data_IF_664405100427
#
_entry.id   IF_664405100427
#
_cell.length_a   1.000
_cell.length_b   1.000
_cell.length_c   1.000
_cell.angle_alpha   90.00
_cell.angle_beta   90.00
_cell.angle_gamma   90.00
#
_symmetry.space_group_name_H-M   'P 1'
#
loop_
_entity.id
_entity.type
_entity.pdbx_description
1 polymer ?
#
# COMPACT_ATOMS: atom_id res chain seq x y z
N UNK A 1 1.29 17.70 4.55
CA UNK A 1 2.27 18.01 3.14
C UNK A 1 1.96 19.08 2.54
N UNK A 2 3.23 20.10 2.82
CA UNK A 2 2.55 21.25 2.27
C UNK A 2 2.93 21.81 0.81
N UNK A 3 2.11 22.46 -0.14
CA UNK A 3 1.83 22.95 -1.26
C UNK A 3 3.39 22.87 -1.66
N UNK A 4 3.96 22.50 -2.18
CA UNK A 4 5.11 22.62 -3.05
C UNK A 4 4.98 23.48 -4.54
N UNK A 5 3.43 23.39 -5.20
CA UNK A 5 3.28 24.29 -6.63
C UNK A 5 2.83 25.43 -6.24
N UNK A 6 2.91 26.69 -5.24
CA UNK A 6 2.83 27.41 -5.64
C UNK A 6 4.04 28.83 -5.05
N UNK A 7 5.01 28.63 -5.96
CA UNK A 7 4.91 29.98 -6.88
C UNK A 7 6.42 29.90 -7.39
N UNK A 8 6.27 29.97 -9.02
CA UNK A 8 7.29 30.11 -9.65
C UNK A 8 6.26 31.73 -10.48
N UNK A 9 7.46 32.89 -10.52
CA UNK A 9 6.76 33.87 -10.92
C UNK A 9 7.35 33.97 -11.98
N UNK A 10 6.49 34.53 -13.40
CA UNK A 10 6.84 34.27 -14.95
C UNK A 10 7.58 35.19 -14.96
N UNK A 11 8.46 35.14 -15.82
CA UNK A 11 9.48 36.30 -16.40
C UNK A 11 9.39 36.41 -17.71
N UNK A 12 8.25 37.47 -18.22
CA UNK A 12 7.48 37.74 -19.37
C UNK A 12 9.26 38.70 -20.64
N UNK A 13 10.56 38.26 -19.81
CA UNK A 13 11.48 39.12 -21.04
C UNK A 13 12.10 38.33 -21.67
N UNK A 14 11.75 36.74 -21.24
CA UNK A 14 12.24 35.79 -23.21
C UNK A 14 11.60 35.54 -24.06
N UNK A 15 11.37 36.76 -24.81
CA UNK A 15 10.70 36.44 -26.44
C UNK A 15 11.66 36.03 -27.06
N UNK A 16 12.23 34.55 -27.73
CA UNK A 16 12.66 34.27 -28.73
C UNK A 16 12.64 32.74 -29.45
N UNK A 17 11.24 32.24 -29.19
CA UNK A 17 11.32 30.58 -29.20
C UNK A 17 9.64 30.70 -29.90
N UNK A 18 9.26 31.13 -30.79
CA UNK A 18 7.63 31.59 -30.47
C UNK A 18 6.92 30.77 -30.67
N UNK A 19 4.99 30.67 -31.00
CA UNK A 19 4.31 29.30 -30.71
C UNK A 19 4.01 28.88 -32.08
N UNK A 20 4.73 29.21 -32.88
CA UNK A 20 5.09 28.32 -34.20
C UNK A 20 5.58 27.06 -34.12
N UNK A 21 6.75 26.85 -33.53
CA UNK A 21 7.42 25.66 -33.15
C UNK A 21 7.26 24.34 -32.14
N UNK A 22 6.28 25.49 -31.42
CA UNK A 22 5.50 23.96 -30.13
C UNK A 22 4.79 23.49 -30.97
N UNK A 23 3.19 24.61 -31.38
CA UNK A 23 2.53 24.00 -32.19
C UNK A 23 2.77 23.02 -33.36
N UNK A 24 4.01 22.99 -34.09
CA UNK A 24 4.55 21.92 -34.96
C UNK A 24 5.46 20.76 -34.28
N UNK A 25 5.09 20.39 -32.89
CA UNK A 25 6.33 19.73 -32.52
C UNK A 25 5.09 19.01 -31.23
N UNK A 26 4.36 19.64 -30.97
CA UNK A 26 2.85 19.79 -29.55
C UNK A 26 2.79 18.96 -30.31
N UNK A 27 1.96 19.30 -31.36
CA UNK A 27 0.52 18.43 -32.09
C UNK A 27 1.62 17.69 -33.19
N UNK A 28 0.93 16.30 -33.23
CA UNK A 28 1.58 15.11 -34.65
C UNK A 28 2.11 15.21 -35.57
N UNK A 29 2.56 16.18 -36.45
CA UNK A 29 2.90 16.40 -37.73
C UNK A 29 4.49 16.05 -37.84
N UNK A 30 5.55 15.89 -36.53
CA UNK A 30 6.59 15.09 -36.52
C UNK A 30 6.51 13.64 -36.19
N UNK A 31 7.25 12.88 -36.62
CA UNK A 31 6.76 11.37 -36.53
C UNK A 31 8.19 10.85 -35.31
N UNK A 32 8.94 11.25 -35.27
CA UNK A 32 10.11 10.92 -34.16
C UNK A 32 9.50 11.28 -32.81
N UNK A 33 8.59 12.52 -32.99
CA UNK A 33 8.04 13.03 -31.88
C UNK A 33 6.80 12.40 -31.36
N UNK A 34 6.41 11.68 -32.30
CA UNK A 34 5.38 10.86 -31.90
C UNK A 34 5.93 9.42 -31.34
N UNK A 35 6.69 9.12 -31.90
CA UNK A 35 7.56 7.86 -31.72
C UNK A 35 8.31 8.05 -29.87
N UNK A 36 8.79 9.04 -29.44
CA UNK A 36 9.32 9.67 -27.99
C UNK A 36 7.61 9.42 -27.02
N UNK A 37 7.21 10.25 -27.51
CA UNK A 37 5.33 10.33 -26.62
C UNK A 37 4.72 9.03 -26.44
N UNK A 38 4.95 8.47 -27.81
CA UNK A 38 4.22 7.05 -27.19
C UNK A 38 4.91 6.02 -26.65
N UNK A 39 6.22 6.03 -26.96
CA UNK A 39 7.32 5.33 -25.82
C UNK A 39 7.34 5.95 -24.40
N UNK A 40 6.51 6.90 -23.77
CA UNK A 40 6.45 7.43 -22.72
C UNK A 40 5.30 7.47 -22.28
N UNK A 41 4.36 6.68 -22.91
CA UNK A 41 2.71 7.11 -22.57
C UNK A 41 2.20 8.01 -22.49
N UNK A 42 2.93 8.98 -23.58
CA UNK A 42 2.02 9.75 -22.97
C UNK A 42 1.11 10.40 -24.33
N UNK A 43 -0.36 10.76 -23.84
CA UNK A 43 -1.66 11.38 -24.97
C UNK A 43 -1.64 12.14 -25.49
N UNK A 44 -2.61 12.58 -27.07
CA UNK A 44 -3.03 13.54 -27.29
C UNK A 44 -3.42 14.51 -26.15
N UNK A 45 -4.22 14.03 -25.20
CA UNK A 45 -4.72 14.83 -24.76
C UNK A 45 -3.66 15.29 -23.02
N UNK A 46 -2.68 14.74 -22.98
CA UNK A 46 -1.23 14.87 -21.94
C UNK A 46 -0.67 16.12 -22.61
N UNK A 47 -0.55 16.07 -24.17
CA UNK A 47 -0.17 17.45 -24.39
C UNK A 47 -0.74 18.28 -24.95
N UNK A 48 -1.80 18.37 -25.07
CA UNK A 48 -2.54 19.69 -25.08
C UNK A 48 -3.09 20.01 -23.82
N UNK A 49 -2.96 19.46 -22.83
CA UNK A 49 -3.08 19.67 -21.23
C UNK A 49 -1.89 20.45 -20.59
N UNK A 50 -0.72 20.09 -21.31
CA UNK A 50 0.58 20.83 -20.96
C UNK A 50 0.76 21.81 -21.68
N UNK A 51 0.44 21.86 -23.11
CA UNK A 51 0.36 23.45 -24.12
C UNK A 51 1.13 24.19 -23.47
N UNK A 52 -0.03 24.78 -22.28
CA UNK A 52 0.44 26.22 -22.27
C UNK A 52 1.51 26.44 -21.00
N UNK A 53 1.82 25.30 -20.04
CA UNK A 53 3.06 24.70 -19.33
C UNK A 53 4.29 24.60 -20.44
N UNK A 54 4.08 24.17 -21.17
CA UNK A 54 5.36 23.94 -22.40
C UNK A 54 5.81 25.09 -22.80
N UNK A 55 4.84 25.79 -23.12
CA UNK A 55 5.06 27.35 -23.81
C UNK A 55 5.77 27.97 -23.06
N UNK A 56 5.72 28.07 -21.43
CA UNK A 56 5.86 28.59 -20.21
C UNK A 56 7.55 28.31 -19.83
N UNK A 57 7.83 26.97 -19.98
CA UNK A 57 9.12 26.87 -19.68
C UNK A 57 10.36 27.63 -20.11
N UNK A 58 11.05 27.78 -19.33
CA UNK A 58 12.57 27.74 -20.36
C UNK A 58 13.44 27.08 -20.77
N UNK A 59 14.30 26.62 -21.21
CA UNK A 59 15.73 25.50 -22.02
C UNK A 59 15.78 24.65 -20.36
N UNK A 60 16.25 26.17 -19.84
CA UNK A 60 16.89 25.34 -18.27
C UNK A 60 15.79 24.89 -17.21
N UNK A 61 14.37 25.30 -17.55
CA UNK A 61 13.65 24.84 -16.33
C UNK A 61 13.19 23.52 -16.59
N UNK A 62 12.58 23.32 -17.99
CA UNK A 62 12.72 22.00 -19.30
C UNK A 62 13.94 20.95 -18.21
N UNK A 63 15.10 21.63 -18.55
CA UNK A 63 15.94 20.40 -18.25
C UNK A 63 16.15 19.85 -16.99
N UNK A 64 15.92 20.62 -15.51
CA UNK A 64 15.86 20.64 -14.34
C UNK A 64 14.70 19.45 -13.98
N UNK A 65 13.32 19.93 -14.90
CA UNK A 65 12.68 19.00 -14.55
C UNK A 65 12.85 17.67 -14.74
N UNK A 66 13.62 17.33 -15.97
CA UNK A 66 13.58 16.14 -16.71
C UNK A 66 15.13 15.44 -15.50
N UNK A 67 15.77 16.13 -15.08
CA UNK A 67 16.59 15.71 -14.07
C UNK A 67 16.27 15.52 -12.59
N UNK A 68 15.18 16.12 -12.52
CA UNK A 68 14.78 15.56 -10.97
C UNK A 68 13.63 14.74 -11.44
N UNK A 69 13.02 13.96 -12.40
CA UNK A 69 12.37 12.83 -12.70
C UNK A 69 13.21 11.68 -12.72
N UNK A 70 14.70 11.51 -13.29
CA UNK A 70 15.46 10.56 -13.19
C UNK A 70 16.17 10.42 -11.90
N UNK A 71 16.38 11.62 -11.02
CA UNK A 71 16.81 11.52 -9.45
C UNK A 71 16.13 10.84 -8.35
N UNK A 72 14.70 11.37 -9.01
CA UNK A 72 13.24 10.49 -8.28
C UNK A 72 12.88 9.35 -8.46
N UNK A 73 12.49 9.43 -9.63
CA UNK A 73 12.33 7.76 -10.51
C UNK A 73 12.81 7.07 -11.20
N UNK A 74 14.29 7.31 -11.16
CA UNK A 74 15.39 6.42 -12.04
C UNK A 74 15.36 5.21 -11.54
N UNK A 75 15.08 5.07 -10.17
CA UNK A 75 15.29 3.52 -9.49
C UNK A 75 13.88 2.68 -9.46
N UNK A 76 12.73 4.04 -9.97
CA UNK A 76 11.11 3.28 -9.17
C UNK A 76 10.54 2.36 -10.53
N UNK A 77 10.44 0.97 -9.98
CA UNK A 77 10.41 -0.24 -10.51
C UNK A 77 8.66 -0.05 -11.40
N UNK A 78 8.43 0.89 -10.69
CA UNK A 78 6.87 0.98 -11.71
C UNK A 78 6.68 2.06 -12.66
N UNK A 79 8.21 2.82 -12.93
CA UNK A 79 8.36 3.54 -14.32
C UNK A 79 9.27 2.61 -14.92
N UNK A 80 8.44 2.60 -16.29
CA UNK A 80 9.16 1.63 -17.48
C UNK A 80 10.83 2.13 -17.96
N UNK A 81 11.44 1.25 -17.81
CA UNK A 81 13.00 1.32 -18.11
C UNK A 81 13.20 2.18 -19.08
N UNK A 82 12.59 2.06 -20.68
CA UNK A 82 12.22 2.74 -21.84
C UNK A 82 12.27 4.45 -21.81
N UNK A 83 11.01 4.27 -20.80
CA UNK A 83 10.91 6.19 -20.17
C UNK A 83 11.87 6.95 -19.84
N UNK A 84 12.57 5.96 -18.35
CA UNK A 84 14.49 6.35 -17.60
C UNK A 84 15.26 6.68 -19.25
N UNK A 85 15.33 5.80 -19.82
CA UNK A 85 16.47 5.61 -21.14
C UNK A 85 15.56 6.87 -21.78
N UNK A 86 14.23 7.13 -22.37
CA UNK A 86 14.37 8.26 -23.11
C UNK A 86 14.58 9.78 -22.60
N UNK A 87 13.93 9.63 -20.86
CA UNK A 87 14.44 11.36 -20.67
C UNK A 87 16.20 11.11 -20.84
N UNK A 88 16.85 10.23 -20.43
CA UNK A 88 18.17 10.43 -20.03
C UNK A 88 18.72 10.96 -21.89
N UNK A 89 18.44 10.13 -23.14
CA UNK A 89 18.76 10.31 -23.96
C UNK A 89 18.25 11.82 -24.83
N UNK A 90 17.13 12.32 -24.03
CA UNK A 90 16.64 13.89 -24.58
C UNK A 90 17.55 14.50 -23.75
N UNK A 91 18.07 14.32 -22.67
CA UNK A 91 18.97 15.46 -21.72
C UNK A 91 20.45 15.68 -22.25
N UNK A 92 20.92 14.41 -22.99
CA UNK A 92 22.04 13.93 -23.72
C UNK A 92 22.00 15.22 -25.46
N UNK A 93 20.80 15.14 -25.49
CA UNK A 93 20.72 15.33 -27.07
C UNK A 93 20.62 17.38 -26.96
N UNK A 94 19.98 17.53 -25.73
CA UNK A 94 19.93 18.89 -25.55
C UNK A 94 21.75 19.19 -24.81
N UNK A 95 22.34 18.43 -23.95
CA UNK A 95 23.34 19.10 -23.97
C UNK A 95 24.60 18.98 -25.13
N UNK A 96 24.70 18.47 -26.15
CA UNK A 96 25.40 18.01 -27.47
C UNK A 96 25.11 19.14 -28.45
N UNK A 97 24.04 19.45 -28.37
CA UNK A 97 23.42 20.49 -29.90
C UNK A 97 23.79 21.80 -29.45
N UNK A 98 24.67 22.73 -29.51
CA UNK A 98 25.19 24.01 -29.33
C UNK A 98 24.51 25.15 -30.33
N UNK A 99 23.61 24.82 -31.48
CA UNK A 99 22.91 26.13 -32.17
C UNK A 99 21.60 25.28 -32.94
N UNK A 100 21.51 24.25 -33.54
CA UNK A 100 20.34 23.48 -34.39
C UNK A 100 19.78 22.47 -33.31
N UNK A 101 18.98 22.83 -32.39
CA UNK A 101 17.99 21.68 -32.21
C UNK A 101 16.84 22.44 -31.98
N UNK A 102 16.27 23.50 -32.12
CA UNK A 102 14.66 23.64 -31.74
C UNK A 102 13.91 22.76 -31.51
N UNK A 103 13.66 21.43 -32.04
CA UNK A 103 13.09 20.52 -32.02
C UNK A 103 13.36 19.62 -31.33
N UNK A 104 14.22 19.42 -30.91
CA UNK A 104 14.78 18.47 -29.69
C UNK A 104 14.30 19.25 -28.04
N UNK A 105 14.84 20.51 -28.17
CA UNK A 105 14.45 21.41 -27.27
C UNK A 105 12.46 21.06 -27.08
N UNK A 106 11.92 21.61 -27.82
CA UNK A 106 10.43 21.77 -28.41
C UNK A 106 9.94 20.46 -27.46
N UNK A 107 10.34 18.94 -27.84
CA UNK A 107 10.16 17.62 -27.53
C UNK A 107 10.18 17.81 -26.03
N UNK A 108 11.45 17.95 -25.61
CA UNK A 108 12.02 18.13 -24.17
C UNK A 108 10.80 19.15 -23.54
N UNK A 109 10.72 20.36 -24.02
CA UNK A 109 9.81 20.97 -23.18
C UNK A 109 8.34 20.47 -22.83
N UNK A 110 8.12 19.78 -24.08
CA UNK A 110 6.72 18.97 -23.81
C UNK A 110 6.77 17.73 -23.10
N UNK A 111 7.83 17.09 -22.84
CA UNK A 111 7.51 16.24 -21.95
C UNK A 111 8.20 16.68 -20.70
N UNK A 112 8.79 17.41 -20.67
CA UNK A 112 8.86 18.28 -19.11
C UNK A 112 8.06 18.81 -18.68
N UNK A 113 7.30 19.36 -19.48
CA UNK A 113 5.64 20.32 -18.73
C UNK A 113 4.03 18.60 -18.73
N UNK A 114 4.75 17.71 -19.68
CA UNK A 114 3.61 17.10 -18.91
C UNK A 114 4.12 15.97 -17.94
N UNK A 115 5.55 15.43 -17.35
CA UNK A 115 6.11 15.07 -16.62
C UNK A 115 6.11 16.06 -15.16
N UNK A 116 5.78 17.43 -15.22
CA UNK A 116 5.80 18.12 -14.33
C UNK A 116 3.71 18.68 -13.67
N UNK A 117 3.19 18.23 -15.23
CA UNK A 117 1.81 18.94 -14.47
C UNK A 117 0.79 17.82 -14.18
N UNK A 118 1.77 16.46 -14.90
CA UNK A 118 0.41 15.51 -14.41
C UNK A 118 1.20 14.37 -13.78
N UNK A 119 0.58 13.24 -13.47
CA UNK A 119 1.51 12.22 -13.31
C UNK A 119 2.14 11.71 -14.12
N UNK A 120 3.63 10.95 -13.67
CA UNK A 120 4.59 10.26 -14.24
C UNK A 120 4.19 8.88 -14.72
N UNK A 121 3.27 8.27 -14.02
CA UNK A 121 2.64 6.90 -14.28
C UNK A 121 1.11 6.74 -15.16
N UNK A 122 1.28 6.46 -16.47
CA UNK A 122 0.40 6.37 -17.51
C UNK A 122 -1.11 6.29 -16.82
N UNK A 123 -1.26 5.01 -16.44
CA UNK A 123 -2.65 4.68 -15.99
C UNK A 123 -3.08 5.84 -15.18
N UNK A 124 -2.14 5.91 -14.74
CA UNK A 124 -2.76 7.59 -13.37
C UNK A 124 -3.36 8.85 -14.24
N UNK A 125 -2.58 8.83 -15.30
CA UNK A 125 -2.85 9.51 -15.97
C UNK A 125 -3.93 9.95 -17.11
N UNK A 126 -4.53 8.53 -17.23
CA UNK A 126 -5.12 7.99 -18.28
C UNK A 126 -7.18 8.08 -17.58
N UNK A 127 -7.16 7.73 -15.81
CA UNK A 127 -7.75 8.12 -15.08
C UNK A 127 -8.54 9.03 -14.12
N UNK A 128 -7.32 9.39 -13.98
CA UNK A 128 -7.33 10.91 -12.94
C UNK A 128 -7.31 12.11 -13.25
N UNK A 129 -7.64 12.89 -13.61
CA UNK A 129 -7.28 14.73 -13.88
C UNK A 129 -6.23 15.22 -13.20
N UNK A 130 -5.02 15.74 -13.85
CA UNK A 130 -3.97 16.43 -13.09
C UNK A 130 -4.64 18.14 -12.52
N UNK A 131 -5.55 18.41 -12.82
CA UNK A 131 -6.18 19.57 -11.95
C UNK A 131 -7.33 19.24 -11.34
N UNK A 132 -7.33 19.73 -9.95
CA UNK A 132 -8.74 19.84 -8.96
C UNK A 132 -9.60 20.85 -9.06
N UNK A 133 -10.52 20.89 -9.25
CA UNK A 133 -11.76 21.54 -8.79
C UNK A 133 -12.13 22.21 -7.61
N UNK A 134 -11.74 23.39 -7.35
CA UNK A 134 -11.81 23.85 -5.79
C UNK A 134 -13.18 24.03 -5.52
N UNK A 135 -14.03 24.13 -6.34
CA UNK A 135 -15.53 25.09 -6.34
C UNK A 135 -16.33 23.41 -6.12
N UNK A 136 -15.84 22.14 -6.47
CA UNK A 136 -16.95 21.16 -6.50
C UNK A 136 -17.10 20.70 -4.70
N UNK A 137 -18.41 20.59 -4.24
CA UNK A 137 -18.97 20.19 -2.95
C UNK A 137 -18.25 18.73 -2.80
N UNK A 138 -17.63 18.97 -1.53
CA UNK A 138 -17.36 17.86 -0.85
C UNK A 138 -17.81 17.14 0.43
N UNK A 139 -18.30 18.37 1.39
CA UNK A 139 -18.75 18.18 2.51
C UNK A 139 -20.34 18.24 2.38
N UNK A 140 -21.11 17.65 1.94
CA UNK A 140 -22.77 17.25 1.67
C UNK A 140 -23.28 16.28 2.11
N UNK A 141 -24.72 16.97 2.76
CA UNK A 141 -25.48 16.03 3.61
C UNK A 141 -25.80 14.90 3.19
N UNK A 142 -26.20 14.69 1.47
CA UNK A 142 -26.31 13.35 0.75
C UNK A 142 -25.01 12.43 1.32
N UNK A 143 -23.88 12.81 1.05
CA UNK A 143 -23.07 12.41 1.33
C UNK A 143 -22.32 11.76 2.48
N UNK A 144 -22.53 12.23 3.53
CA UNK A 144 -22.59 11.77 4.74
C UNK A 144 -23.80 10.58 5.07
N UNK A 145 -25.40 11.08 5.10
CA UNK A 145 -26.63 9.80 5.01
C UNK A 145 -26.32 8.56 4.04
N UNK A 146 -25.31 8.62 2.76
CA UNK A 146 -25.21 7.69 2.21
C UNK A 146 -23.99 6.47 2.88
N UNK A 147 -22.95 7.81 2.89
CA UNK A 147 -21.76 6.94 3.43
C UNK A 147 -22.16 6.60 5.37
N UNK A 148 -23.04 6.69 5.85
CA UNK A 148 -23.48 6.34 7.32
C UNK A 148 -23.80 4.87 7.34
N UNK A 149 -24.85 5.44 6.35
CA UNK A 149 -25.60 3.93 5.70
C UNK A 149 -24.57 2.91 5.28
N UNK A 150 -23.60 2.90 4.53
CA UNK A 150 -22.57 1.93 4.02
C UNK A 150 -21.69 1.43 5.47
N UNK A 151 -21.44 2.75 5.65
CA UNK A 151 -20.43 2.35 7.03
C UNK A 151 -20.94 1.08 8.31
N UNK A 152 -22.26 2.14 8.51
CA UNK A 152 -22.63 0.84 9.57
C UNK A 152 -23.29 -0.15 8.88
N UNK A 153 -23.99 -0.51 7.76
CA UNK A 153 -24.37 -1.56 6.96
C UNK A 153 -23.23 -2.76 6.92
N UNK A 154 -22.36 -2.17 6.34
CA UNK A 154 -20.77 -2.87 5.99
C UNK A 154 -20.02 -3.71 7.42
N UNK A 155 -20.06 -2.82 8.50
CA UNK A 155 -19.88 -3.54 9.72
C UNK A 155 -20.86 -4.18 10.60
N UNK A 156 -21.80 -4.00 10.48
CA UNK A 156 -22.81 -5.00 10.49
C UNK A 156 -23.19 -6.57 9.67
N UNK A 157 -23.10 -5.80 8.47
CA UNK A 157 -23.18 -7.22 7.82
C UNK A 157 -21.70 -8.19 7.59
N UNK A 158 -20.51 -7.49 7.48
CA UNK A 158 -19.56 -8.68 8.31
C UNK A 158 -19.38 -8.90 9.33
N UNK A 159 -19.94 -8.25 10.99
CA UNK A 159 -19.56 -8.94 12.20
C UNK A 159 -20.42 -10.08 11.79
N UNK A 160 -22.03 -9.81 11.42
CA UNK A 160 -22.96 -10.83 11.39
C UNK A 160 -22.17 -12.15 10.94
N UNK A 161 -21.08 -12.29 9.26
CA UNK A 161 -21.04 -13.56 8.70
C UNK A 161 -19.81 -13.47 9.09
N UNK A 162 -18.46 -13.35 10.11
CA UNK A 162 -17.70 -13.49 10.83
C UNK A 162 -17.29 -14.87 11.41
N UNK A 163 -18.11 -15.47 12.46
CA UNK A 163 -18.67 -16.24 12.88
C UNK A 163 -18.55 -17.72 12.16
N UNK A 164 -19.12 -17.86 10.51
CA UNK A 164 -18.80 -18.40 9.78
C UNK A 164 -17.85 -19.39 8.96
N UNK A 165 -17.99 -20.48 9.10
CA UNK A 165 -16.95 -21.12 8.12
C UNK A 165 -17.11 -21.66 6.50
N UNK A 166 -16.94 -21.29 5.53
CA UNK A 166 -15.57 -20.13 5.77
C UNK A 166 -16.23 -18.72 6.20
N UNK A 167 -15.61 -17.80 6.61
CA UNK A 167 -16.24 -16.40 6.65
C UNK A 167 -16.60 -15.63 5.38
N UNK A 168 -18.09 -15.01 5.23
CA UNK A 168 -18.00 -14.19 4.18
C UNK A 168 -17.76 -13.10 3.77
N UNK A 169 -16.97 -11.89 3.55
CA UNK A 169 -16.88 -10.40 3.60
C UNK A 169 -17.45 -9.86 2.73
N UNK A 170 -18.40 -8.75 3.00
CA UNK A 170 -18.61 -8.00 2.31
C UNK A 170 -17.75 -6.84 1.89
N UNK A 171 -17.24 -7.05 0.47
CA UNK A 171 -16.39 -5.95 0.44
C UNK A 171 -16.77 -4.38 0.07
N UNK A 172 -15.94 -3.43 0.66
CA UNK A 172 -16.01 -2.13 0.19
C UNK A 172 -16.22 -1.88 -1.28
N UNK A 173 -16.06 -3.02 -2.18
CA UNK A 173 -16.44 -2.59 -3.53
C UNK A 173 -17.87 -2.20 -3.71
N UNK A 174 -18.59 -3.07 -2.76
CA UNK A 174 -20.14 -2.90 -3.03
C UNK A 174 -20.81 -1.39 -2.69
N UNK A 175 -20.17 -0.78 -1.45
CA UNK A 175 -20.21 0.12 -1.58
C UNK A 175 -20.03 1.58 -1.98
N UNK A 176 -18.77 1.10 -3.01
CA UNK A 176 -18.51 1.95 -4.33
C UNK A 176 -19.11 1.86 -5.22
N UNK A 177 -19.90 0.77 -6.11
CA UNK A 177 -20.78 0.52 -6.76
C UNK A 177 -21.52 1.44 -6.54
N UNK A 178 -23.04 0.50 -5.36
CA UNK A 178 -24.07 0.97 -4.85
C UNK A 178 -24.19 2.57 -4.71
N UNK A 179 -22.95 2.98 -3.78
CA UNK A 179 -23.02 4.21 -3.73
C UNK A 179 -23.04 5.10 -4.48
N UNK A 180 -22.33 4.90 -5.76
CA UNK A 180 -22.71 5.88 -6.73
C UNK A 180 -24.31 6.02 -7.41
N UNK A 181 -24.66 4.88 -7.55
CA UNK A 181 -25.92 4.93 -7.82
C UNK A 181 -26.56 5.56 -6.78
N UNK A 182 -26.77 5.31 -5.66
CA UNK A 182 -27.45 6.59 -4.53
C UNK A 182 -26.73 7.56 -4.98
N UNK A 183 -25.95 7.95 -4.86
CA UNK A 183 -25.03 9.33 -5.21
C UNK A 183 -26.02 10.17 -5.99
N UNK A 184 -25.98 9.67 -7.75
CA UNK A 184 -27.00 10.33 -8.88
C UNK A 184 -28.29 10.09 -8.58
N UNK A 185 -28.60 9.12 -7.70
CA UNK A 185 -29.94 9.46 -7.73
C UNK A 185 -30.80 10.39 -6.26
N UNK A 186 -29.74 10.25 -5.69
CA UNK A 186 -29.56 12.00 -4.73
C UNK A 186 -29.50 12.91 -5.03
N UNK A 187 -28.83 13.08 -6.21
CA UNK A 187 -28.38 14.40 -6.91
C UNK A 187 -29.83 14.56 -7.72
N UNK A 188 -30.74 13.18 -8.74
CA UNK A 188 -31.55 14.28 -9.18
C UNK A 188 -32.64 13.99 -8.21
N UNK A 189 -32.92 13.20 -7.35
CA UNK A 189 -34.35 13.27 -6.55
C UNK A 189 -34.35 14.18 -5.58
N UNK A 190 -33.25 14.70 -4.93
CA UNK A 190 -33.20 15.82 -3.90
C UNK A 190 -33.59 17.00 -4.31
N UNK A 191 -34.22 18.22 -3.36
CA UNK A 191 -34.57 19.68 -3.58
C UNK A 191 -33.42 20.68 -3.56
N UNK A 192 -33.36 21.35 -4.90
CA UNK A 192 -31.97 22.30 -4.88
C UNK A 192 -32.31 23.67 -3.79
N UNK A 193 -33.08 23.52 -3.38
CA UNK A 193 -33.72 24.38 -2.71
C UNK A 193 -32.66 25.12 -1.17
N UNK A 194 -32.34 26.31 -1.16
CA UNK A 194 -31.55 26.57 0.02
C UNK A 194 -32.55 26.82 1.10
N UNK A 195 -32.32 26.41 2.11
CA UNK A 195 -32.87 26.42 3.65
C UNK A 195 -31.99 27.28 4.42
N UNK A 196 -32.98 28.35 4.88
CA UNK A 196 -32.42 29.53 5.93
C UNK A 196 -31.79 30.25 4.86
N UNK A 197 -32.37 31.15 3.84
CA UNK A 197 -31.42 31.74 3.25
C UNK A 197 -30.92 33.34 4.03
N UNK A 198 -29.28 33.66 3.67
CA UNK A 198 -29.07 34.75 4.63
C UNK A 198 -28.65 34.80 5.79
N UNK A 199 -28.85 33.77 6.83
CA UNK A 199 -28.25 33.11 7.65
C UNK A 199 -27.21 32.37 8.03
N UNK A 200 -26.36 32.28 8.81
CA UNK A 200 -24.73 31.61 9.03
C UNK A 200 -24.95 30.14 8.61
N UNK A 201 -26.46 29.14 9.25
CA UNK A 201 -27.17 28.54 8.93
C UNK A 201 -27.78 28.09 8.25
N UNK A 202 -27.56 28.84 6.50
CA UNK A 202 -27.65 28.66 5.42
C UNK A 202 -27.12 26.82 4.67
N UNK A 203 -28.39 26.09 4.14
CA UNK A 203 -27.43 24.48 3.33
C UNK A 203 -28.22 24.02 2.56
N UNK A 204 -28.09 23.31 1.86
CA UNK A 204 -29.07 22.73 0.83
C UNK A 204 -29.01 21.13 0.98
N UNK A 205 -29.95 20.62 0.54
CA UNK A 205 -29.80 18.69 0.43
C UNK A 205 -28.86 18.37 -0.74
N UNK A 206 -29.40 19.37 -1.36
CA UNK A 206 -28.79 18.95 -2.92
C UNK A 206 -27.60 20.33 -3.46
N UNK A 207 -26.87 20.72 -3.42
CA UNK A 207 -25.52 21.15 -4.02
C UNK A 207 -25.38 21.40 -5.21
N UNK A 208 -25.51 20.36 -5.93
CA UNK A 208 -25.49 20.04 -7.14
C UNK A 208 -24.59 18.27 -7.47
N UNK A 209 -24.35 18.93 -9.06
CA UNK A 209 -24.81 17.34 -9.75
C UNK A 209 -23.53 16.40 -8.35
N UNK A 210 -23.82 14.98 -8.81
CA UNK A 210 -22.96 14.41 -8.01
C UNK A 210 -21.56 14.28 -8.15
N UNK A 211 -20.64 14.35 -7.31
CA UNK A 211 -18.85 14.69 -7.41
C UNK A 211 -18.40 12.92 -7.47
N UNK A 212 -17.18 13.03 -8.25
CA UNK A 212 -16.20 12.49 -7.45
C UNK A 212 -15.97 12.43 -6.13
N UNK A 213 -15.45 13.69 -5.69
CA UNK A 213 -15.23 13.74 -4.14
C UNK A 213 -15.98 13.44 -3.02
N UNK A 214 -17.63 13.53 -3.30
CA UNK A 214 -18.52 12.67 -2.39
C UNK A 214 -18.33 11.06 -2.60
N UNK A 215 -18.28 10.46 -3.77
CA UNK A 215 -18.09 9.16 -3.84
C UNK A 215 -16.59 8.90 -3.35
N UNK A 216 -15.81 9.60 -3.49
CA UNK A 216 -14.28 9.19 -2.47
C UNK A 216 -14.89 8.78 -1.16
N UNK A 217 -15.05 10.03 -0.83
CA UNK A 217 -15.59 10.13 0.73
C UNK A 217 -16.45 9.26 1.30
N UNK A 218 -17.62 8.47 0.67
CA UNK A 218 -18.56 7.67 1.02
C UNK A 218 -17.32 6.55 0.93
N UNK A 219 -16.35 5.74 -0.12
CA UNK A 219 -15.16 4.95 0.10
C UNK A 219 -14.64 5.00 1.15
N UNK A 220 -13.83 5.67 1.53
CA UNK A 220 -13.01 6.44 2.89
C UNK A 220 -14.03 5.80 3.99
N UNK A 221 -15.29 6.27 4.09
CA UNK A 221 -16.36 5.89 5.32
C UNK A 221 -16.30 4.60 5.71
N UNK A 222 -16.58 3.88 4.49
CA UNK A 222 -16.69 2.47 4.16
C UNK A 222 -16.09 1.49 4.33
N UNK A 223 -14.68 2.10 4.11
CA UNK A 223 -13.23 1.34 3.94
C UNK A 223 -12.65 1.24 5.62
N UNK A 224 -13.43 2.26 6.32
CA UNK A 224 -12.55 2.35 7.63
C UNK A 224 -13.37 1.58 9.12
N UNK A 225 -14.98 1.12 8.74
CA UNK A 225 -15.60 0.64 9.63
C UNK A 225 -16.07 -0.73 8.92
N UNK A 226 -15.35 -1.30 7.89
CA UNK A 226 -15.18 -2.32 6.87
C UNK A 226 -15.20 -3.92 8.04
N UNK A 227 -13.85 -3.61 8.58
CA UNK A 227 -12.80 -4.65 9.27
C UNK A 227 -13.77 -4.61 10.94
N UNK A 228 -13.88 -5.75 11.29
CA UNK A 228 -14.69 -6.39 12.36
C UNK A 228 -13.63 -6.64 13.97
N UNK A 229 -14.22 -5.89 14.96
CA UNK A 229 -13.34 -5.65 15.83
C UNK A 229 -12.48 -7.38 16.27
N UNK A 230 -11.52 -7.42 16.69
CA UNK A 230 -10.89 -8.15 17.63
C UNK A 230 -11.83 -8.81 18.63
N UNK A 231 -12.35 -7.87 19.55
CA UNK A 231 -13.17 -8.35 20.61
C UNK A 231 -14.15 -9.74 20.38
N UNK A 232 -14.26 -9.81 18.94
CA UNK A 232 -15.38 -10.76 18.66
C UNK A 232 -15.03 -12.17 19.08
N UNK A 233 -13.23 -12.32 18.85
CA UNK A 233 -12.88 -13.60 18.59
C UNK A 233 -12.92 -14.34 20.45
N UNK A 234 -12.14 -13.17 21.21
CA UNK A 234 -12.36 -13.02 22.44
C UNK A 234 -13.67 -13.48 22.80
N UNK A 235 -14.52 -13.24 22.64
CA UNK A 235 -16.33 -13.54 23.02
C UNK A 235 -16.02 -14.86 23.33
N UNK A 236 -15.92 -15.23 21.52
CA UNK A 236 -15.95 -16.96 21.40
C UNK A 236 -14.94 -17.68 22.39
N UNK A 237 -13.61 -17.49 22.87
CA UNK A 237 -12.61 -17.87 23.21
C UNK A 237 -13.17 -17.95 24.95
N UNK A 238 -13.51 -16.97 25.67
CA UNK A 238 -14.14 -17.10 26.75
C UNK A 238 -15.23 -17.92 26.87
N UNK A 239 -16.58 -17.79 25.74
CA UNK A 239 -17.58 -18.19 26.31
C UNK A 239 -17.41 -20.01 25.69
N UNK A 240 -16.52 -20.25 24.77
CA UNK A 240 -16.74 -21.46 24.34
C UNK A 240 -16.58 -22.81 25.16
N UNK A 241 -16.98 -23.79 25.57
CA UNK A 241 -16.46 -24.62 26.39
C UNK A 241 -15.29 -25.35 26.24
N UNK A 242 -15.24 -25.36 25.02
CA UNK A 242 -13.81 -26.24 24.42
C UNK A 242 -12.66 -25.39 24.67
N UNK A 243 -12.87 -23.96 24.90
CA UNK A 243 -11.57 -23.35 26.02
C UNK A 243 -11.98 -22.60 27.00
N UNK A 244 -12.34 -21.35 27.40
CA UNK A 244 -12.33 -21.17 29.09
C UNK A 244 -14.17 -21.31 29.55
N UNK A 245 -14.88 -21.70 29.14
CA UNK A 245 -16.14 -22.37 29.76
C UNK A 245 -16.71 -21.19 30.23
N UNK A 246 -16.31 -19.95 30.35
CA UNK A 246 -17.16 -18.97 30.89
C UNK A 246 -18.34 -18.43 30.57
N UNK A 247 -19.51 -19.09 31.45
CA UNK A 247 -20.71 -18.56 30.74
C UNK A 247 -21.18 -16.64 31.24
N UNK A 248 -20.20 -16.31 32.00
CA UNK A 248 -20.32 -14.64 32.08
C UNK A 248 -20.21 -14.56 30.64
N UNK A 249 -19.37 -14.87 29.50
CA UNK A 249 -19.10 -14.30 28.21
C UNK A 249 -20.31 -14.33 27.59
N UNK A 250 -20.79 -14.79 27.75
CA UNK A 250 -22.33 -15.47 27.11
C UNK A 250 -23.17 -13.41 26.93
N UNK A 251 -22.76 -13.04 27.92
CA UNK A 251 -23.64 -11.91 28.08
C UNK A 251 -22.74 -10.25 27.73
N UNK A 252 -22.99 -10.57 26.46
CA UNK A 252 -22.58 -8.86 26.22
C UNK A 252 -22.98 -7.91 26.94
N UNK A 253 -24.22 -7.80 27.69
CA UNK A 253 -23.96 -6.83 28.52
C UNK A 253 -23.35 -6.94 29.76
N UNK A 254 -22.62 -8.19 29.72
CA UNK A 254 -21.52 -8.05 31.10
C UNK A 254 -20.58 -6.92 30.85
N UNK A 255 -19.76 -6.82 29.69
CA UNK A 255 -18.97 -6.19 29.22
C UNK A 255 -19.18 -5.14 29.33
N UNK A 256 -20.33 -4.67 28.60
CA UNK A 256 -21.00 -2.80 28.55
C UNK A 256 -21.00 -2.51 30.30
N UNK A 257 -21.78 -3.58 30.92
CA UNK A 257 -21.97 -3.56 32.28
C UNK A 257 -20.53 -3.48 33.33
N UNK A 258 -19.78 -4.20 32.36
CA UNK A 258 -17.98 -3.45 32.76
C UNK A 258 -17.77 -2.12 32.50
N UNK A 259 -18.27 -1.44 31.66
CA UNK A 259 -18.27 -0.01 31.40
C UNK A 259 -18.73 1.11 32.25
N UNK A 260 -20.89 0.16 32.43
CA UNK A 260 -21.79 1.47 32.74
C UNK A 260 -21.74 1.12 34.45
N UNK A 261 -21.17 -0.42 34.70
CA UNK A 261 -21.46 -0.23 36.70
C UNK A 261 -20.37 0.83 37.38
N UNK A 262 -21.10 1.58 38.00
CA UNK A 262 -20.16 2.20 38.82
C UNK A 262 -19.48 1.47 39.97
N UNK A 263 -19.66 0.18 40.00
CA UNK A 263 -18.96 -0.56 41.02
C UNK A 263 -17.10 -0.79 40.95
N UNK A 264 -16.65 -0.32 41.48
CA UNK A 264 -15.15 -0.53 41.87
C UNK A 264 -15.00 -1.29 42.81
N UNK A 265 -14.88 -2.39 43.11
CA UNK A 265 -14.26 -3.56 44.20
C UNK A 265 -12.84 -3.14 44.01
N UNK A 266 -12.61 -4.26 45.18
CA UNK A 266 -11.15 -4.11 45.44
C UNK A 266 -10.84 -5.12 44.01
N UNK A 267 -10.01 -4.77 43.68
CA UNK A 267 -9.23 -5.83 42.58
C UNK A 267 -7.62 -6.03 43.11
N UNK A 268 -7.21 -7.30 43.68
CA UNK A 268 -6.00 -7.82 44.29
C UNK A 268 -5.48 -6.53 45.48
N UNK A 269 -6.09 -6.20 46.23
CA UNK A 269 -5.69 -5.41 47.23
C UNK A 269 -5.70 -4.02 47.08
N UNK A 270 -6.04 -3.74 45.62
CA UNK A 270 -6.20 -2.20 45.30
C UNK A 270 -7.22 -1.66 44.66
N UNK A 271 -7.25 -0.36 44.57
CA UNK A 271 -8.48 0.54 43.88
C UNK A 271 -8.18 1.43 43.34
N UNK A 272 -8.51 1.44 41.83
CA UNK A 272 -8.03 2.51 40.33
C UNK A 272 -9.86 2.24 39.95
N UNK A 273 -10.02 3.57 39.57
CA UNK A 273 -11.17 3.76 38.90
C UNK A 273 -10.71 3.40 37.33
N UNK A 274 -12.32 2.80 36.71
CA UNK A 274 -11.73 2.26 35.55
C UNK A 274 -11.69 2.93 34.08
N UNK A 275 -11.69 4.18 34.13
CA UNK A 275 -11.18 5.58 33.15
C UNK A 275 -10.30 5.78 33.56
N UNK A 276 -9.22 5.92 34.80
CA UNK A 276 -7.88 5.87 35.23
C UNK A 276 -7.31 4.83 34.98
N UNK A 277 -7.62 3.57 35.00
CA UNK A 277 -6.79 2.39 34.70
C UNK A 277 -6.53 2.06 33.30
N UNK A 278 -7.85 3.11 32.59
CA UNK A 278 -7.86 3.06 31.03
C UNK A 278 -7.01 4.05 30.61
N UNK A 279 -6.86 4.92 31.01
CA UNK A 279 -6.22 6.59 30.57
C UNK A 279 -4.78 6.36 30.91
N UNK A 280 -4.59 5.47 31.85
CA UNK A 280 -2.62 4.90 32.03
C UNK A 280 -2.59 4.14 31.49
N UNK A 281 -3.25 2.98 31.24
CA UNK A 281 -2.77 1.21 29.97
C UNK A 281 -2.51 2.45 28.62
N UNK A 282 -3.67 3.46 28.14
CA UNK A 282 -3.53 4.07 26.78
C UNK A 282 -2.21 4.59 27.17
N UNK A 283 -2.18 5.56 28.00
CA UNK A 283 -0.60 6.19 27.77
C UNK A 283 0.68 5.38 27.76
N UNK A 284 0.34 4.59 28.69
CA UNK A 284 1.23 3.29 28.58
C UNK A 284 1.88 2.94 27.41
N UNK A 285 0.78 2.05 26.58
CA UNK A 285 0.51 1.87 24.95
C UNK A 285 1.40 2.69 24.12
N UNK A 286 1.02 3.55 24.07
CA UNK A 286 1.47 4.97 23.43
C UNK A 286 2.70 5.21 23.24
N UNK A 287 3.33 5.81 24.73
CA UNK A 287 4.78 5.87 24.99
C UNK A 287 5.02 4.39 24.40
N UNK A 288 4.87 3.26 24.79
CA UNK A 288 5.54 2.27 24.03
C UNK A 288 5.27 1.52 22.87
N UNK A 289 4.42 2.07 22.52
CA UNK A 289 4.61 1.92 21.38
C UNK A 289 5.51 2.91 20.03
N UNK A 290 5.49 4.04 20.93
CA UNK A 290 6.09 5.34 19.70
C UNK A 290 7.58 5.06 20.11
N UNK A 291 8.30 4.71 21.05
CA UNK A 291 9.30 4.20 21.28
C UNK A 291 10.37 3.48 20.16
N UNK A 292 9.92 2.17 19.61
CA UNK A 292 10.27 1.05 18.81
C UNK A 292 10.14 1.57 17.04
N UNK A 293 8.83 2.45 17.14
CA UNK A 293 8.61 2.78 16.05
C UNK A 293 9.05 4.27 15.39
N UNK A 294 9.07 4.75 16.38
CA UNK A 294 9.55 6.27 15.54
C UNK A 294 11.23 7.19 16.72
N UNK A 295 11.20 6.92 17.92
CA UNK A 295 12.62 7.25 18.55
C UNK A 295 13.30 6.11 17.96
N UNK A 296 12.85 5.05 18.31
CA UNK A 296 14.69 3.66 18.10
C UNK A 296 14.04 2.80 17.24
N UNK A 297 13.75 2.75 15.79
CA UNK A 297 13.32 1.65 15.45
C UNK A 297 14.34 0.36 14.95
N UNK A 298 15.29 0.85 15.97
CA UNK A 298 16.63 -0.42 16.05
C UNK A 298 15.81 -1.71 16.73
N UNK A 299 14.84 -1.35 17.83
CA UNK A 299 14.72 -2.17 18.86
C UNK A 299 13.47 -2.98 18.06
N UNK A 300 12.68 -2.67 17.10
CA UNK A 300 11.89 -3.60 16.19
C UNK A 300 13.03 -4.50 16.20
N UNK A 301 13.87 -4.78 15.59
CA UNK A 301 14.76 -5.80 15.04
C UNK A 301 15.92 -5.89 15.91
N UNK A 302 15.77 -6.51 17.21
CA UNK A 302 16.74 -6.50 18.03
C UNK A 302 17.27 -7.82 18.13
N UNK A 303 18.94 -7.83 17.75
CA UNK A 303 19.84 -9.27 17.62
C UNK A 303 21.49 -9.04 18.43
N UNK A 304 20.86 -8.90 19.51
CA UNK A 304 21.70 -9.13 20.58
C UNK A 304 22.86 -10.14 20.92
N UNK A 305 22.45 -11.61 20.17
CA UNK A 305 23.02 -12.29 19.94
C UNK A 305 24.59 -11.94 19.39
N UNK A 306 24.74 -11.17 18.30
CA UNK A 306 25.50 -10.89 17.71
C UNK A 306 27.06 -10.12 18.03
N UNK A 307 26.33 -9.52 19.59
CA UNK A 307 27.54 -9.09 20.47
C UNK A 307 28.60 -10.29 20.93
N UNK A 308 27.77 -11.12 20.67
CA UNK A 308 29.01 -12.77 21.17
C UNK A 308 29.59 -13.39 20.38
N UNK A 309 29.30 -12.73 19.18
CA UNK A 309 30.22 -12.38 18.23
C UNK A 309 30.03 -12.35 16.96
N UNK A 310 31.06 -10.81 16.93
CA UNK A 310 29.82 -9.65 15.92
C UNK A 310 30.50 -9.80 14.67
N UNK A 311 31.57 -10.21 13.78
CA UNK A 311 32.20 -10.58 12.90
C UNK A 311 31.40 -11.94 11.92
N UNK A 312 30.16 -12.43 12.85
CA UNK A 312 30.44 -14.25 12.11
C UNK A 312 29.09 -13.54 11.30
N UNK A 313 28.94 -13.78 10.26
CA UNK A 313 27.29 -13.97 9.44
C UNK A 313 26.71 -14.90 9.60
N UNK A 314 27.29 -16.24 10.03
CA UNK A 314 26.25 -16.66 10.59
C UNK A 314 25.45 -16.74 11.72
N UNK A 315 25.95 -16.34 12.69
CA UNK A 315 25.71 -15.61 13.74
C UNK A 315 24.43 -15.04 12.97
N UNK A 316 24.61 -14.04 13.15
CA UNK A 316 23.87 -12.67 12.04
C UNK A 316 22.71 -13.25 11.71
N UNK A 317 22.72 -14.25 10.48
CA UNK A 317 21.99 -15.19 9.98
C UNK A 317 21.14 -15.68 9.87
N UNK A 318 21.43 -16.51 11.51
CA UNK A 318 20.58 -17.31 11.78
C UNK A 318 19.77 -16.75 12.91
N UNK A 319 20.23 -15.56 13.81
CA UNK A 319 19.60 -15.20 15.06
C UNK A 319 18.74 -13.32 14.15
N UNK A 320 19.58 -13.28 13.66
CA UNK A 320 18.74 -12.03 12.94
C UNK A 320 17.17 -12.24 12.35
N UNK A 321 16.21 -10.87 12.99
CA UNK A 321 15.19 -10.95 12.36
C UNK A 321 14.57 -10.03 11.48
N UNK A 322 15.88 -9.32 10.56
CA UNK A 322 15.49 -8.45 9.87
C UNK A 322 15.72 -9.04 7.98
N UNK A 323 14.99 -8.67 7.41
CA UNK A 323 13.96 -9.12 5.90
C UNK A 323 14.27 -10.75 5.85
N UNK A 324 15.55 -11.14 5.84
CA UNK A 324 15.44 -12.71 5.63
C UNK A 324 16.31 -13.98 5.88
N UNK A 325 16.47 -13.22 7.22
CA UNK A 325 17.28 -13.79 8.31
C UNK A 325 16.08 -14.58 9.09
N UNK A 326 16.62 -15.79 9.85
CA UNK A 326 15.53 -16.62 10.47
C UNK A 326 15.22 -16.79 11.38
N UNK A 327 15.30 -15.14 12.34
CA UNK A 327 14.31 -14.68 13.71
C UNK A 327 15.08 -16.17 14.76
N UNK A 328 15.97 -16.82 15.07
CA UNK A 328 15.73 -17.83 15.92
C UNK A 328 16.96 -17.07 17.39
N UNK A 329 16.07 -16.12 18.09
CA UNK A 329 16.49 -15.19 18.84
C UNK A 329 14.96 -15.24 19.91
N UNK A 330 15.30 -15.34 21.36
CA UNK A 330 14.41 -15.60 22.25
C UNK A 330 13.70 -14.16 22.64
N UNK A 331 14.74 -13.11 22.29
CA UNK A 331 14.49 -11.96 22.48
C UNK A 331 14.88 -10.77 20.98
N UNK A 332 13.54 -11.11 20.10
CA UNK A 332 13.84 -10.77 18.63
C UNK A 332 13.47 -9.33 17.99
N UNK A 333 12.83 -8.99 19.03
CA UNK A 333 11.83 -7.79 19.00
C UNK A 333 11.27 -6.81 20.85
N UNK A 334 11.68 -5.87 20.79
CA UNK A 334 10.50 -5.21 21.47
C UNK A 334 9.21 -4.21 21.35
N UNK A 335 9.13 -4.42 20.00
CA UNK A 335 8.24 -4.24 19.28
C UNK A 335 6.95 -4.71 18.92
N UNK A 336 5.54 -4.48 19.71
CA UNK A 336 4.42 -5.63 20.03
C UNK A 336 3.83 -5.56 19.27
N UNK A 337 3.85 -5.03 18.03
CA UNK A 337 3.04 -5.06 16.38
C UNK A 337 3.52 -6.75 15.96
N UNK A 338 5.01 -6.80 15.74
CA UNK A 338 5.87 -7.77 15.41
C UNK A 338 5.09 -8.76 15.82
N UNK A 339 4.65 -8.84 17.42
CA UNK A 339 4.63 -10.47 18.19
C UNK A 339 2.64 -10.21 17.58
N UNK A 340 1.99 -8.99 17.49
CA UNK A 340 0.62 -9.17 17.23
C UNK A 340 -0.08 -10.24 16.21
N UNK A 341 0.97 -10.57 15.25
CA UNK A 341 0.82 -11.33 14.03
C UNK A 341 0.07 -13.16 14.38
N UNK A 342 0.62 -13.23 15.76
CA UNK A 342 0.27 -14.28 16.30
C UNK A 342 -1.43 -14.05 17.30
N UNK A 343 -1.05 -12.89 17.72
CA UNK A 343 -2.01 -12.49 18.49
C UNK A 343 -2.33 -12.99 19.80
N UNK A 344 -1.60 -13.16 20.90
CA UNK A 344 -0.66 -14.09 22.08
C UNK A 344 -2.43 -14.30 23.05
N UNK A 345 -2.83 -12.82 22.75
CA UNK A 345 -4.06 -12.74 23.58
C UNK A 345 -5.32 -13.38 23.34
N UNK A 346 -5.65 -14.16 22.31
CA UNK A 346 -6.68 -14.53 21.92
C UNK A 346 -6.43 -16.33 21.61
N UNK A 347 -5.32 -16.59 20.68
CA UNK A 347 -4.84 -17.63 20.70
C UNK A 347 -4.52 -18.51 22.12
N UNK A 348 -4.71 -19.57 22.03
CA UNK A 348 -4.63 -20.07 23.21
C UNK A 348 -3.13 -20.85 23.52
N UNK A 349 -2.80 -20.78 24.47
CA UNK A 349 -1.19 -20.92 24.63
C UNK A 349 -0.71 -22.17 23.66
N UNK A 350 -0.87 -23.32 24.27
CA UNK A 350 -0.78 -24.45 23.65
C UNK A 350 -0.61 -24.15 21.78
N UNK A 351 -1.63 -23.62 21.01
CA UNK A 351 -1.68 -23.49 19.46
C UNK A 351 -0.47 -22.72 19.32
N UNK A 352 -0.10 -21.35 20.15
CA UNK A 352 1.31 -20.54 20.27
C UNK A 352 2.36 -21.52 19.89
N UNK A 353 2.47 -22.28 21.50
CA UNK A 353 3.51 -23.13 21.47
C UNK A 353 3.82 -24.26 20.08
N UNK A 354 3.11 -24.83 20.20
CA UNK A 354 3.30 -25.32 18.61
C UNK A 354 3.17 -24.85 17.21
N UNK A 355 2.87 -23.95 16.92
CA UNK A 355 3.31 -23.30 15.47
C UNK A 355 4.98 -22.40 15.82
N UNK A 356 5.13 -22.01 17.31
CA UNK A 356 7.10 -21.58 17.46
C UNK A 356 7.35 -23.06 17.26
N UNK A 357 6.93 -24.09 18.52
CA UNK A 357 7.40 -25.31 18.26
C UNK A 357 7.97 -25.89 16.48
N UNK A 358 6.61 -25.65 15.93
CA UNK A 358 6.84 -26.00 14.35
C UNK A 358 7.86 -25.20 13.46
N UNK A 359 7.82 -23.61 13.96
CA UNK A 359 8.52 -22.67 12.91
C UNK A 359 10.07 -23.52 13.32
N UNK A 360 10.37 -23.47 14.57
CA UNK A 360 11.72 -23.93 14.98
C UNK A 360 11.96 -25.27 14.54
N UNK A 361 10.98 -26.04 14.90
CA UNK A 361 11.75 -27.39 14.02
C UNK A 361 12.16 -27.58 12.45
N UNK A 362 11.28 -26.64 11.89
CA UNK A 362 11.53 -26.44 10.66
C UNK A 362 12.71 -25.83 9.96
N UNK A 363 12.70 -24.35 11.00
CA UNK A 363 13.88 -24.01 10.42
C UNK A 363 15.11 -24.60 11.25
N UNK A 364 15.45 -25.24 12.12
CA UNK A 364 16.74 -25.51 12.87
C UNK A 364 16.92 -26.70 11.73
N UNK A 365 15.68 -27.91 11.82
CA UNK A 365 16.34 -29.05 11.05
C UNK A 365 16.33 -29.11 9.87
N UNK A 366 15.45 -28.19 8.82
CA UNK A 366 15.50 -28.66 7.81
C UNK A 366 16.44 -27.28 7.20
N UNK A 367 15.46 -26.09 7.38
CA UNK A 367 16.18 -25.04 6.32
C UNK A 367 17.85 -24.41 6.63
N UNK A 368 18.37 -24.81 8.11
CA UNK A 368 19.69 -24.61 8.24
C UNK A 368 20.18 -25.71 7.50
N UNK A 369 20.08 -26.88 7.59
CA UNK A 369 20.89 -27.91 7.08
C UNK A 369 20.65 -27.83 5.61
N UNK A 370 19.80 -27.70 5.09
CA UNK A 370 19.70 -27.38 3.55
C UNK A 370 20.48 -26.43 2.87
N UNK A 371 20.52 -24.81 3.61
CA UNK A 371 21.45 -24.15 3.23
C UNK A 371 22.56 -23.88 3.23
N UNK A 372 22.88 -24.58 4.62
CA UNK A 372 24.65 -24.24 4.87
C UNK A 372 25.02 -25.96 4.10
N UNK A 373 24.50 -27.14 3.69
CA UNK A 373 24.64 -28.25 2.62
C UNK A 373 24.52 -28.35 0.86
N UNK A 374 24.48 -25.92 0.73
CA UNK A 374 24.14 -25.63 -0.32
C UNK A 374 22.91 -26.90 -1.14
N UNK A 375 21.71 -27.41 -0.62
CA UNK A 375 21.07 -28.60 -1.34
C UNK A 375 20.34 -27.62 -2.79
N UNK A 376 20.40 -27.46 -3.58
CA UNK A 376 19.44 -27.04 -4.72
C UNK A 376 20.11 -25.48 -5.06
N UNK A 377 21.16 -25.09 -4.71
CA UNK A 377 22.08 -24.10 -4.30
C UNK A 377 21.61 -23.29 -3.62
N UNK A 378 20.78 -23.52 -2.61
CA UNK A 378 20.01 -22.47 -1.78
C UNK A 378 21.24 -21.59 -0.60
N UNK A 379 22.47 -21.91 -0.86
CA UNK A 379 23.80 -21.22 -0.10
C UNK A 379 24.21 -20.08 -0.60
N UNK A 380 23.55 -19.87 -2.26
CA UNK A 380 24.06 -18.49 -3.11
C UNK A 380 22.85 -17.27 -2.66
N UNK A 381 21.48 -17.85 -1.92
CA UNK A 381 20.46 -17.05 -2.13
C UNK A 381 20.31 -16.80 -0.11
N UNK A 382 19.53 -15.36 -0.40
CA UNK A 382 19.18 -15.57 1.00
C UNK A 382 18.22 -16.62 1.51
N UNK A 383 18.58 -16.84 2.99
CA UNK A 383 18.13 -18.03 3.50
C UNK A 383 16.81 -18.28 3.63
N UNK A 384 16.48 -17.11 4.13
CA UNK A 384 14.38 -16.54 4.09
C UNK A 384 13.95 -15.59 3.06
N UNK A 385 14.13 -16.34 2.25
CA UNK A 385 12.83 -14.86 1.37
C UNK A 385 12.00 -15.34 0.40
N UNK A 386 10.58 -14.87 0.55
CA UNK A 386 9.73 -15.59 -0.35
C UNK A 386 9.44 -15.20 -2.02
N UNK A 387 10.66 -14.74 -2.19
CA UNK A 387 11.10 -13.86 -3.89
C UNK A 387 11.51 -15.31 -4.37
N UNK A 388 11.31 -15.89 -5.85
CA UNK A 388 12.43 -16.39 -6.53
C UNK A 388 13.67 -15.94 -6.95
N UNK A 389 14.71 -15.96 -7.54
CA UNK A 389 16.03 -15.32 -8.06
C UNK A 389 16.39 -16.18 -8.90
N UNK A 390 16.88 -15.50 -10.08
CA UNK A 390 17.68 -15.86 -11.18
C UNK A 390 19.51 -16.59 -10.73
N UNK A 391 19.75 -17.07 -11.47
CA UNK A 391 21.50 -17.39 -11.40
C UNK A 391 22.11 -15.71 -11.09
N UNK A 392 22.00 -14.69 -11.20
CA UNK A 392 22.80 -13.44 -10.80
C UNK A 392 22.38 -13.14 -9.06
N UNK A 393 21.28 -13.64 -8.76
CA UNK A 393 20.55 -13.28 -7.36
C UNK A 393 19.93 -12.48 -7.11
N UNK A 394 19.28 -12.18 -8.80
CA UNK A 394 18.40 -10.74 -8.68
C UNK A 394 17.16 -11.58 -8.64
N UNK A 395 16.25 -10.84 -8.01
CA UNK A 395 14.43 -11.29 -8.95
C UNK A 395 14.60 -11.61 -10.14
N UNK A 396 13.51 -12.94 -10.12
CA UNK A 396 13.36 -13.25 -11.05
C UNK A 396 12.40 -13.11 -11.86
N UNK A 397 12.50 -12.67 -13.42
CA UNK A 397 11.42 -11.96 -14.31
C UNK A 397 11.01 -12.78 -15.25
N UNK A 398 9.79 -13.26 -14.72
CA UNK A 398 9.04 -14.62 -15.49
C UNK A 398 8.96 -13.96 -16.76
N UNK A 399 8.51 -12.34 -17.08
CA UNK A 399 8.20 -12.26 -18.40
C UNK A 399 9.34 -12.06 -19.88
N UNK A 400 10.59 -12.33 -19.20
CA UNK A 400 11.63 -12.61 -19.81
C UNK A 400 11.35 -14.21 -20.67
N UNK A 401 10.50 -14.96 -19.89
CA UNK A 401 10.30 -16.52 -20.37
C UNK A 401 8.78 -17.03 -20.95
N UNK A 402 8.77 -15.75 -20.78
CA UNK A 402 6.92 -15.68 -21.61
C UNK A 402 7.12 -15.46 -23.42
N UNK A 403 6.43 -15.86 -24.07
CA UNK A 403 6.21 -15.67 -25.63
C UNK A 403 4.87 -14.72 -25.53
N UNK A 404 4.91 -13.84 -26.54
CA UNK A 404 4.01 -13.23 -26.88
C UNK A 404 2.50 -13.44 -26.65
N UNK A 405 2.27 -15.08 -26.36
CA UNK A 405 0.96 -15.72 -26.40
C UNK A 405 1.08 -15.92 -24.45
N UNK A 406 1.80 -15.22 -23.82
CA UNK A 406 1.91 -15.40 -22.45
C UNK A 406 2.00 -17.18 -21.74
N UNK A 407 2.63 -17.41 -22.59
CA UNK A 407 3.03 -19.09 -22.64
C UNK A 407 4.63 -19.26 -22.98
N UNK A 408 5.06 -19.93 -22.02
CA UNK A 408 5.98 -20.61 -21.28
C UNK A 408 6.99 -20.76 -22.77
N UNK A 409 8.08 -20.31 -22.97
CA UNK A 409 9.19 -20.65 -23.71
C UNK A 409 10.48 -20.93 -23.68
N UNK A 410 10.90 -22.62 -23.78
CA UNK A 410 11.37 -23.29 -23.36
C UNK A 410 13.17 -22.82 -23.50
N UNK A 411 13.24 -21.99 -25.30
CA UNK A 411 14.63 -21.42 -25.13
C UNK A 411 14.69 -20.23 -24.51
N UNK A 412 13.79 -19.65 -24.42
CA UNK A 412 14.29 -18.46 -23.51
C UNK A 412 14.68 -18.86 -22.41
N UNK A 413 13.94 -19.44 -21.59
CA UNK A 413 14.22 -20.14 -20.35
C UNK A 413 15.81 -20.37 -20.05
N UNK A 414 15.87 -21.03 -21.06
CA UNK A 414 17.52 -21.70 -20.92
C UNK A 414 18.61 -21.09 -21.16
N UNK A 415 18.43 -19.76 -22.26
CA UNK A 415 19.00 -18.31 -22.54
C UNK A 415 19.06 -17.52 -21.03
N UNK A 416 17.67 -17.40 -20.41
CA UNK A 416 18.09 -16.36 -19.01
C UNK A 416 18.43 -17.17 -18.00
N UNK A 417 18.02 -17.63 -17.80
CA UNK A 417 18.36 -18.50 -16.27
C UNK A 417 17.57 -19.86 -15.45
N UNK A 418 17.97 -20.45 -14.64
CA UNK A 418 16.86 -21.55 -14.04
C UNK A 418 16.50 -20.91 -12.99
N UNK A 419 15.09 -21.53 -12.33
CA UNK A 419 14.07 -20.43 -11.33
C UNK A 419 15.33 -21.49 -10.17
N UNK A 420 15.66 -19.96 -9.27
CA UNK A 420 16.31 -20.67 -8.05
C UNK A 420 15.29 -20.28 -6.75
N UNK A 421 15.29 -20.59 -6.04
CA UNK A 421 14.35 -20.59 -4.71
C UNK A 421 15.39 -20.80 -3.83
N UNK A 422 14.49 -19.81 -2.33
CA UNK A 422 15.48 -19.93 -1.02
C UNK A 422 15.04 -21.15 -0.70
N UNK A 423 15.86 -21.37 0.59
CA UNK A 423 15.90 -22.65 1.15
C UNK A 423 14.14 -22.75 2.23
N UNK A 424 13.94 -21.46 2.81
CA UNK A 424 12.96 -21.26 3.42
C UNK A 424 11.39 -21.55 2.08
N UNK A 425 11.74 -20.78 1.02
CA UNK A 425 10.60 -21.24 0.13
C UNK A 425 10.39 -22.52 -0.33
N UNK A 426 11.16 -22.97 -0.64
CA UNK A 426 11.17 -24.12 -0.70
C UNK A 426 10.48 -25.31 0.22
N UNK A 427 10.55 -25.08 1.31
CA UNK A 427 10.10 -25.73 2.26
C UNK A 427 8.73 -25.02 2.56
N UNK A 428 8.19 -24.18 2.65
CA UNK A 428 6.78 -23.05 3.08
C UNK A 428 5.96 -24.36 1.28
N UNK A 429 6.18 -24.37 0.14
CA UNK A 429 5.64 -25.03 -0.65
C UNK A 429 5.71 -26.62 -0.63
N UNK A 430 7.07 -27.29 -0.32
CA UNK A 430 6.83 -28.69 0.59
C UNK A 430 5.54 -28.57 1.09
N UNK A 431 5.33 -28.15 2.66
CA UNK A 431 4.47 -27.70 3.55
C UNK A 431 3.21 -27.66 2.88
N UNK A 432 2.87 -26.67 2.08
CA UNK A 432 2.06 -26.25 1.44
C UNK A 432 1.00 -27.74 0.49
N UNK A 433 2.03 -28.04 -0.49
CA UNK A 433 1.69 -29.37 -0.74
C UNK A 433 1.55 -30.41 -0.25
N UNK A 434 2.12 -31.03 0.56
CA UNK A 434 1.82 -31.45 1.92
C UNK A 434 0.59 -31.83 2.81
N UNK A 435 -0.02 -30.40 3.14
CA UNK A 435 -1.26 -30.71 3.40
C UNK A 435 -2.13 -30.90 2.40
N UNK A 436 -2.39 -30.47 1.51
CA UNK A 436 -3.23 -31.38 -0.15
C UNK A 436 -3.80 -32.64 0.98
N UNK A 437 -2.88 -33.58 0.79
CA UNK A 437 -3.65 -34.89 1.35
C UNK A 437 -3.31 -35.17 2.81
N UNK A 438 -3.16 -34.09 3.29
CA UNK A 438 -3.46 -34.19 4.86
C UNK A 438 -4.48 -33.89 5.51
N UNK A 439 -5.02 -32.87 4.78
CA UNK A 439 -6.77 -32.35 5.17
C UNK A 439 -7.59 -33.58 5.66
N UNK A 440 -8.42 -33.14 6.91
CA UNK A 440 -8.75 -34.42 7.49
C UNK A 440 -10.30 -34.26 6.57
N UNK A 441 -10.56 -35.20 5.92
CA UNK A 441 -12.06 -36.05 5.50
C UNK A 441 -13.14 -35.69 6.63
N UNK A 442 -13.52 -34.30 6.56
CA UNK A 442 -14.77 -34.49 7.64
C UNK A 442 -16.24 -35.74 7.02
N UNK A 443 -16.17 -36.92 7.88
CA UNK A 443 -17.40 -37.47 7.16
C UNK A 443 -18.32 -36.53 7.97
N UNK A 444 -19.02 -36.45 7.28
CA UNK A 444 -20.59 -35.52 7.71
C UNK A 444 -21.00 -37.02 8.21
#
# INVERSE_FOLDING_TARGET
>A
MGDIKSSMVVDESVDNYGPDLLETYIVPGDEEARKIYTAMGISLGDIEGAGNCASSLSPEQAEDILRDFLKIHGDDMCVPTHSVSTVTMLLERIATSKEADLRNLAIARCVAAVLHSNSVYQEVRAIVPASDNVEEPTNTIRMWVIGLIWAGGLAALNQFFYPRLPTITVSVYLAQLFGFAMGKAAATILPLKVFFPGSRFAFTLNPGPWSMKEQTLITIMSNVSYVTPVMTELFFIQRLDLYLGLEWASNFTAMNKAFIQGENPLANGWRISKMKYFLVVFACAWCYYWIPNTMFPTLTFFNWITWIKPTSAVVALVTGSYYFNLGFNPLSSFDYQWFSTIDPFVTPFFIVTQIVGSAAFWGLCVIVPVFFSNVWDTGYLPINSWLPYDNTGVSYEADLILGQDYKFNQTAYEEYSPLLLPAAFVLRWAGMMALLPAMPKFHM
#
